data_IF_620340961311
#
_entry.id   IF_620340961311
#
_cell.length_a   1.000
_cell.length_b   1.000
_cell.length_c   1.000
_cell.angle_alpha   90.00
_cell.angle_beta   90.00
_cell.angle_gamma   90.00
#
_symmetry.space_group_name_H-M   'P 1'
#
loop_
_entity.id
_entity.type
_entity.pdbx_description
1 polymer ?
#
# COMPACT_ATOMS: atom_id res chain seq x y z
N UNK A 1 19.14 -20.80 87.63
CA UNK A 1 19.66 -20.04 86.91
C UNK A 1 19.89 -20.52 85.23
N UNK A 2 19.66 -19.85 84.50
CA UNK A 2 19.50 -19.35 82.99
C UNK A 2 19.61 -20.92 82.11
N UNK A 3 18.24 -20.77 81.44
CA UNK A 3 17.56 -21.16 80.13
C UNK A 3 18.65 -21.10 79.22
N UNK A 4 19.06 -22.20 78.67
CA UNK A 4 19.62 -22.03 77.00
C UNK A 4 18.73 -21.70 75.77
N UNK A 5 19.17 -20.61 75.66
CA UNK A 5 18.75 -20.75 73.54
C UNK A 5 19.03 -21.15 73.19
N UNK A 6 17.87 -22.12 72.08
CA UNK A 6 18.26 -22.46 71.17
C UNK A 6 17.80 -21.35 70.12
N UNK A 7 18.76 -20.61 69.65
CA UNK A 7 18.35 -19.96 68.18
C UNK A 7 18.44 -21.24 66.79
N UNK A 8 16.19 -20.49 66.18
CA UNK A 8 16.16 -20.95 65.08
C UNK A 8 16.38 -20.57 64.43
N UNK A 9 17.37 -20.63 63.63
CA UNK A 9 17.51 -20.33 61.93
C UNK A 9 15.87 -20.43 61.16
N UNK A 10 15.59 -19.19 60.74
CA UNK A 10 14.57 -18.94 59.92
C UNK A 10 14.87 -18.84 58.56
N UNK A 11 14.79 -20.26 57.62
CA UNK A 11 15.13 -19.83 56.45
C UNK A 11 13.70 -18.59 55.82
N UNK A 12 14.38 -17.66 55.22
CA UNK A 12 12.75 -16.66 54.53
C UNK A 12 12.81 -17.40 52.87
N UNK A 13 12.16 -17.92 52.54
CA UNK A 13 12.01 -18.28 51.15
C UNK A 13 11.06 -17.23 50.64
N UNK A 14 11.88 -15.98 50.10
CA UNK A 14 11.14 -15.20 49.36
C UNK A 14 11.10 -16.32 48.08
N UNK A 15 9.83 -16.42 48.00
CA UNK A 15 8.55 -16.21 46.76
C UNK A 15 8.73 -14.78 46.04
N UNK A 16 9.37 -14.75 44.92
CA UNK A 16 8.95 -14.01 44.06
C UNK A 16 7.79 -14.19 43.23
N UNK A 17 6.67 -13.66 43.84
CA UNK A 17 5.33 -13.48 43.05
C UNK A 17 5.60 -12.66 42.00
N UNK A 18 5.67 -13.40 40.51
CA UNK A 18 6.07 -12.60 39.33
C UNK A 18 5.04 -11.83 39.18
N UNK A 19 5.23 -9.94 39.27
CA UNK A 19 4.31 -9.27 39.10
C UNK A 19 3.60 -9.59 37.70
N UNK A 20 2.43 -9.44 37.54
CA UNK A 20 1.65 -9.89 35.81
C UNK A 20 2.08 -8.65 34.88
N UNK A 21 3.06 -9.19 34.36
CA UNK A 21 3.51 -8.27 33.16
C UNK A 21 2.13 -7.46 33.10
N UNK A 22 1.91 -6.37 33.57
CA UNK A 22 0.58 -5.74 32.52
C UNK A 22 0.85 -5.36 31.51
N UNK A 23 -0.11 -6.08 30.56
CA UNK A 23 0.24 -5.88 28.87
C UNK A 23 -0.39 -4.66 28.67
N UNK A 24 0.14 -3.72 28.36
CA UNK A 24 -0.64 -2.32 28.37
C UNK A 24 -1.65 -2.68 26.58
N UNK A 25 -2.67 -2.63 26.75
CA UNK A 25 -3.68 -2.83 26.42
C UNK A 25 -2.84 -1.99 24.61
N UNK A 26 -2.23 -2.40 23.27
CA UNK A 26 -1.86 -1.98 22.73
C UNK A 26 -3.27 -0.86 22.20
N UNK A 27 -2.87 0.15 22.15
CA UNK A 27 -3.40 0.95 21.55
C UNK A 27 -3.92 1.03 19.81
N UNK A 28 -5.01 0.80 19.13
CA UNK A 28 -5.51 0.39 18.07
C UNK A 28 -4.96 1.30 16.86
N UNK A 29 -4.35 0.86 16.12
CA UNK A 29 -4.33 1.65 14.45
C UNK A 29 -4.90 2.03 13.74
N UNK A 30 -6.24 1.06 13.60
CA UNK A 30 -7.80 1.49 13.01
C UNK A 30 -8.24 0.92 14.48
N UNK A 31 -9.86 1.63 14.69
CA UNK A 31 -10.77 1.80 15.04
C UNK A 31 -11.96 2.30 14.75
N UNK A 32 -13.10 1.54 14.79
CA UNK A 32 -14.27 2.69 14.36
C UNK A 32 -15.64 1.24 14.69
N UNK A 33 -16.30 1.65 15.76
CA UNK A 33 -17.26 1.15 16.09
C UNK A 33 -17.00 -0.06 16.89
N UNK A 34 -16.96 -1.25 16.16
CA UNK A 34 -16.41 -2.46 16.68
C UNK A 34 -15.11 -3.15 16.24
N UNK A 35 -14.90 -2.72 15.11
CA UNK A 35 -13.51 -2.51 14.16
C UNK A 35 -12.84 -1.91 15.39
N UNK A 36 -11.57 -3.37 15.93
CA UNK A 36 -10.42 -2.85 16.26
C UNK A 36 -9.18 -3.57 16.17
N UNK A 37 -8.04 -2.86 15.51
CA UNK A 37 -7.32 -4.06 14.67
C UNK A 37 -5.71 -2.78 15.23
N UNK A 38 -5.24 -3.60 16.39
CA UNK A 38 -4.01 -3.30 16.85
C UNK A 38 -2.85 -3.15 16.05
N UNK A 39 -1.80 -2.40 16.15
CA UNK A 39 -0.75 -2.01 15.32
C UNK A 39 -0.28 -3.08 14.53
N UNK A 40 0.80 -3.16 13.70
CA UNK A 40 1.40 -4.01 13.25
C UNK A 40 2.17 -4.60 13.87
N UNK A 41 2.80 -5.20 14.12
CA UNK A 41 4.11 -5.71 14.70
C UNK A 41 5.61 -6.32 13.67
N UNK A 42 6.38 -6.22 13.95
CA UNK A 42 7.35 -7.14 13.46
C UNK A 42 7.80 -8.61 13.88
N UNK A 43 7.43 -9.03 15.31
CA UNK A 43 7.56 -9.81 15.74
C UNK A 43 6.70 -10.75 16.28
N UNK A 44 4.97 -10.56 15.24
CA UNK A 44 3.82 -11.27 15.24
C UNK A 44 3.82 -12.85 14.55
N UNK A 45 3.51 -13.62 15.07
CA UNK A 45 4.22 -15.01 15.05
C UNK A 45 3.61 -14.74 13.22
N UNK A 46 4.07 -15.88 12.98
CA UNK A 46 3.75 -16.29 11.58
C UNK A 46 2.58 -17.07 11.67
N UNK A 47 1.64 -17.43 10.72
CA UNK A 47 0.83 -18.47 10.49
C UNK A 47 1.16 -19.87 9.77
N UNK A 48 1.13 -20.97 10.06
CA UNK A 48 1.31 -22.05 9.56
C UNK A 48 0.85 -22.05 8.17
N UNK A 49 -0.08 -21.55 7.82
CA UNK A 49 -0.57 -21.66 6.60
C UNK A 49 -1.28 -20.11 6.17
N UNK A 50 -1.39 -20.22 4.88
CA UNK A 50 -1.95 -19.04 4.03
C UNK A 50 -3.40 -19.08 4.45
N UNK A 51 -4.18 -17.66 4.64
CA UNK A 51 -5.57 -17.68 4.79
C UNK A 51 -5.78 -16.26 4.31
N UNK A 52 -6.56 -16.77 2.64
CA UNK A 52 -7.63 -15.48 2.05
C UNK A 52 -8.29 -15.00 2.73
N UNK A 53 -9.31 -15.58 3.58
CA UNK A 53 -10.40 -15.21 4.38
C UNK A 53 -9.44 -13.48 5.94
N UNK A 54 -8.72 -14.14 6.28
CA UNK A 54 -7.87 -13.22 7.41
C UNK A 54 -7.41 -11.56 6.68
N UNK A 55 -6.28 -12.03 5.60
CA UNK A 55 -6.32 -10.99 4.69
C UNK A 55 -7.36 -10.22 4.28
N UNK A 56 -8.51 -11.00 3.77
CA UNK A 56 -9.43 -10.17 3.43
C UNK A 56 -10.33 -9.26 4.74
N UNK A 57 -10.56 -10.14 5.71
CA UNK A 57 -10.98 -9.30 6.50
C UNK A 57 -9.81 -7.97 7.51
N UNK A 58 -8.87 -8.06 7.29
CA UNK A 58 -8.14 -7.06 7.80
C UNK A 58 -8.14 -5.51 6.91
N UNK A 59 -8.12 -5.84 5.05
CA UNK A 59 -8.23 -4.94 4.55
C UNK A 59 -9.66 -4.27 4.70
N UNK A 60 -10.58 -5.22 4.30
CA UNK A 60 -12.04 -4.40 4.25
C UNK A 60 -12.45 -4.08 5.84
N UNK A 61 -11.91 -4.54 6.84
CA UNK A 61 -12.12 -3.93 8.39
C UNK A 61 -11.19 -2.43 8.55
N UNK A 62 -10.07 -2.14 8.34
CA UNK A 62 -8.71 -1.01 8.02
C UNK A 62 -9.40 -0.66 6.90
N UNK A 63 -10.03 -0.55 6.05
CA UNK A 63 -10.64 0.70 5.33
C UNK A 63 -11.93 1.18 6.00
N UNK A 64 -12.68 0.75 6.16
CA UNK A 64 -13.89 0.86 6.57
C UNK A 64 -13.96 1.62 7.68
N UNK A 65 -13.21 1.46 9.26
CA UNK A 65 -12.59 2.02 10.44
C UNK A 65 -11.56 3.26 9.77
N UNK A 66 -10.89 3.25 8.52
CA UNK A 66 -10.49 4.38 8.33
C UNK A 66 -11.54 5.80 7.72
N UNK A 67 -12.22 4.88 7.01
CA UNK A 67 -13.00 6.22 6.29
C UNK A 67 -14.60 6.37 7.62
N UNK A 68 -14.56 5.56 8.34
CA UNK A 68 -15.59 6.19 9.67
C UNK A 68 -14.81 6.97 10.39
N UNK A 69 -13.74 6.84 10.59
CA UNK A 69 -13.28 7.40 11.92
C UNK A 69 -12.49 8.93 11.21
N UNK A 70 -12.13 8.81 10.45
CA UNK A 70 -10.85 9.65 9.28
C UNK A 70 -11.43 10.80 8.62
N UNK A 71 -13.05 10.43 7.93
CA UNK A 71 -13.26 10.78 7.08
C UNK A 71 -12.97 11.65 5.66
N UNK A 72 -11.94 10.99 5.52
CA UNK A 72 -11.05 11.14 4.43
C UNK A 72 -10.62 10.29 3.77
N UNK A 73 -9.80 10.08 2.57
CA UNK A 73 -9.36 9.70 1.51
C UNK A 73 -7.85 9.73 1.97
N UNK A 74 -7.15 8.74 2.38
CA UNK A 74 -6.07 8.97 2.54
C UNK A 74 -4.97 7.64 1.61
N UNK A 75 -3.88 8.25 0.79
CA UNK A 75 -3.35 7.28 0.21
C UNK A 75 -2.50 5.95 0.61
N UNK A 76 -2.33 6.03 1.73
CA UNK A 76 -1.94 4.37 2.46
C UNK A 76 -3.13 3.07 2.83
N UNK A 77 -4.71 3.78 2.54
CA UNK A 77 -5.54 2.65 3.60
C UNK A 77 -7.02 2.82 2.31
N UNK A 78 -8.14 3.63 2.50
CA UNK A 78 -8.90 3.70 1.55
C UNK A 78 -8.40 3.90 0.25
N UNK A 79 -7.50 5.12 -0.11
CA UNK A 79 -7.06 4.95 -1.37
C UNK A 79 -6.48 4.11 -1.92
N UNK A 80 -5.55 3.48 -1.28
CA UNK A 80 -5.00 1.56 -2.18
C UNK A 80 -6.12 1.31 -1.59
N UNK A 81 -7.23 1.21 -1.20
CA UNK A 81 -8.30 -0.13 -1.34
C UNK A 81 -8.93 0.05 -2.74
N UNK A 82 -9.67 1.42 -3.03
CA UNK A 82 -10.38 1.10 -4.06
C UNK A 82 -9.37 1.59 -5.34
N UNK A 83 -8.27 1.75 -5.56
CA UNK A 83 -6.91 1.86 -6.65
C UNK A 83 -7.08 0.11 -7.16
N UNK A 84 -7.19 -0.44 -6.12
CA UNK A 84 -6.86 -2.19 -5.87
C UNK A 84 -7.98 -3.26 -6.30
N UNK A 85 -9.09 -2.88 -5.45
CA UNK A 85 -10.05 -4.07 -4.74
C UNK A 85 -11.34 -3.88 -6.07
N UNK A 86 -11.28 -2.80 -6.78
CA UNK A 86 -12.35 -3.33 -8.23
C UNK A 86 -12.04 -4.51 -9.03
N UNK A 87 -10.42 -4.09 -8.89
CA UNK A 87 -9.65 -5.51 -10.13
C UNK A 87 -9.61 -7.00 -9.60
N UNK A 88 -9.95 -7.25 -8.39
CA UNK A 88 -10.55 -8.38 -7.05
C UNK A 88 -11.55 -9.00 -7.58
N UNK A 89 -12.32 -8.67 -8.38
CA UNK A 89 -13.06 -9.50 -8.51
C UNK A 89 -14.21 -8.94 -7.37
N UNK A 90 -15.05 -10.45 -7.16
CA UNK A 90 -15.71 -10.21 -6.45
C UNK A 90 -15.84 -10.21 -4.87
N UNK A 91 -14.52 -10.32 -4.40
CA UNK A 91 -14.22 -10.58 -3.53
C UNK A 91 -14.20 -9.12 -2.31
N UNK A 92 -14.12 -8.22 -2.57
CA UNK A 92 -14.35 -6.74 -2.02
C UNK A 92 -15.61 -5.78 -2.32
N UNK A 93 -17.07 -6.61 -3.31
CA UNK A 93 -17.75 -6.17 -3.90
C UNK A 93 -18.79 -5.18 -3.43
N UNK A 94 -19.39 -5.00 -1.85
CA UNK A 94 -20.21 -4.51 -1.18
C UNK A 94 -18.85 -3.43 -0.62
N UNK A 95 -18.07 -3.43 -0.37
CA UNK A 95 -16.76 -2.44 0.38
C UNK A 95 -16.47 -1.18 -0.79
N UNK A 96 -16.20 -2.40 -2.04
CA UNK A 96 -16.04 -1.31 -3.30
C UNK A 96 -17.48 -0.40 -3.22
N UNK A 97 -18.52 -0.99 -3.38
CA UNK A 97 -20.18 0.07 -3.35
C UNK A 97 -19.64 0.62 -2.62
N UNK A 98 -19.95 0.72 -1.30
CA UNK A 98 -19.63 1.53 0.15
C UNK A 98 -18.48 2.67 -0.36
N UNK A 99 -17.21 2.36 -0.52
CA UNK A 99 -16.15 3.33 -0.63
C UNK A 99 -16.57 4.17 -1.77
N UNK A 100 -16.82 3.74 -3.32
CA UNK A 100 -17.43 4.27 -4.20
C UNK A 100 -18.90 5.71 -3.82
N UNK A 101 -19.39 5.61 -3.05
CA UNK A 101 -20.43 6.23 -2.88
C UNK A 101 -19.72 7.40 -1.71
N UNK A 102 -18.66 6.55 -0.42
CA UNK A 102 -17.91 7.99 -0.18
C UNK A 102 -16.78 8.87 -1.37
N UNK A 103 -16.38 7.82 -1.99
CA UNK A 103 -15.29 8.87 -3.06
C UNK A 103 -16.38 9.91 -3.94
N UNK A 104 -17.50 9.89 -4.11
CA UNK A 104 -18.10 10.62 -4.87
C UNK A 104 -18.42 11.79 -4.05
N UNK A 105 -18.79 11.50 -2.99
CA UNK A 105 -19.49 12.17 -1.46
C UNK A 105 -17.83 13.30 -1.59
N UNK A 106 -16.85 12.64 -1.79
CA UNK A 106 -15.61 13.66 -0.91
C UNK A 106 -15.33 14.77 -2.59
N UNK A 107 -15.38 13.96 -3.77
CA UNK A 107 -14.98 14.35 -4.92
C UNK A 107 -15.75 16.04 -5.13
N UNK A 108 -17.19 15.71 -4.69
CA UNK A 108 -18.46 16.67 -4.20
C UNK A 108 -17.87 17.70 -3.44
N UNK A 109 -16.65 17.48 -2.47
CA UNK A 109 -15.90 18.27 -1.52
C UNK A 109 -15.37 19.49 -1.81
N UNK A 110 -14.16 18.34 -2.58
CA UNK A 110 -13.15 19.11 -3.67
C UNK A 110 -13.85 20.25 -4.50
N UNK A 111 -14.71 19.79 -5.15
CA UNK A 111 -15.65 20.47 -6.22
C UNK A 111 -16.10 22.01 -5.52
N UNK A 112 -16.76 22.40 -4.06
CA UNK A 112 -17.03 23.18 -3.73
C UNK A 112 -15.88 23.71 -3.16
N UNK A 113 -14.82 23.42 -2.87
CA UNK A 113 -13.75 24.25 -2.17
C UNK A 113 -13.04 25.29 -3.15
N UNK A 114 -12.53 26.14 -2.80
CA UNK A 114 -11.95 27.33 -3.93
C UNK A 114 -10.89 26.90 -4.34
N UNK A 115 -10.27 26.90 -5.43
CA UNK A 115 -9.13 26.97 -6.11
C UNK A 115 -8.12 26.45 -5.79
N UNK A 116 -7.60 27.58 -5.20
CA UNK A 116 -6.72 28.29 -4.19
C UNK A 116 -6.25 27.31 -2.76
N UNK A 117 -7.71 26.53 -2.58
CA UNK A 117 -7.34 26.10 -1.16
C UNK A 117 -7.18 24.35 -1.68
N UNK A 118 -7.41 23.64 -2.93
CA UNK A 118 -6.93 22.38 -3.84
C UNK A 118 -5.72 22.35 -4.22
N UNK A 119 -5.33 23.47 -4.63
CA UNK A 119 -3.64 23.44 -4.81
C UNK A 119 -2.71 23.79 -4.68
N UNK A 120 -2.77 23.02 -2.97
CA UNK A 120 -1.65 23.61 -2.22
C UNK A 120 -1.61 22.35 -0.85
N UNK A 121 -0.66 22.02 -0.98
CA UNK A 121 -0.38 21.14 0.61
C UNK A 121 -0.26 19.41 -0.10
N UNK A 122 -1.13 18.37 0.54
CA UNK A 122 -1.28 17.47 -0.27
C UNK A 122 -2.61 17.10 -1.15
N UNK A 123 -3.28 18.41 -0.97
CA UNK A 123 -5.14 17.97 -1.46
C UNK A 123 -4.78 17.33 -3.28
N UNK A 124 -3.80 18.27 -4.09
CA UNK A 124 -3.52 17.87 -5.21
C UNK A 124 -3.87 16.42 -5.16
N UNK A 125 -2.84 15.97 -4.47
CA UNK A 125 -2.50 14.02 -4.39
C UNK A 125 -3.58 13.73 -4.35
N UNK A 126 -4.38 14.29 -3.07
CA UNK A 126 -5.62 13.60 -2.72
C UNK A 126 -6.68 13.02 -3.40
N UNK A 127 -6.75 14.45 -4.53
CA UNK A 127 -8.00 14.52 -4.87
C UNK A 127 -7.25 13.25 -6.40
N UNK A 128 -6.40 13.28 -6.63
CA UNK A 128 -5.64 12.51 -7.62
C UNK A 128 -5.94 10.72 -6.93
N UNK A 129 -5.41 10.49 -6.10
CA UNK A 129 -6.22 9.37 -5.12
C UNK A 129 -7.98 9.25 -5.56
N UNK A 130 -8.43 9.94 -5.03
CA UNK A 130 -9.97 10.07 -5.29
C UNK A 130 -10.68 10.06 -7.06
N UNK A 131 -10.08 10.81 -7.91
CA UNK A 131 -9.94 10.48 -9.42
C UNK A 131 -9.55 9.04 -9.63
N UNK A 132 -8.70 8.68 -9.35
CA UNK A 132 -7.97 6.80 -9.60
C UNK A 132 -9.32 5.84 -8.93
N UNK A 133 -9.39 6.19 -7.61
CA UNK A 133 -10.57 4.96 -7.14
C UNK A 133 -11.17 4.98 -8.32
N UNK A 134 -12.15 6.48 -8.60
CA UNK A 134 -13.43 6.08 -8.70
C UNK A 134 -13.15 5.64 -10.13
N UNK A 135 -12.07 6.06 -11.03
CA UNK A 135 -11.20 5.50 -12.20
C UNK A 135 -11.75 4.01 -12.23
N UNK A 136 -10.51 3.61 -11.49
CA UNK A 136 -10.57 1.68 -11.26
C UNK A 136 -12.14 1.31 -11.08
N UNK A 137 -12.60 1.88 -10.38
CA UNK A 137 -14.47 1.33 -9.85
C UNK A 137 -15.07 1.66 -11.59
N UNK A 138 -14.53 2.34 -12.34
CA UNK A 138 -15.38 2.41 -13.71
C UNK A 138 -14.68 1.47 -14.60
N UNK A 139 -13.57 1.09 -14.59
CA UNK A 139 -12.61 0.48 -15.27
C UNK A 139 -13.53 -0.80 -15.39
N UNK A 140 -13.69 -1.67 -14.31
CA UNK A 140 -14.21 -2.78 -13.83
C UNK A 140 -15.84 -2.76 -14.22
N UNK A 141 -16.35 -1.36 -14.69
CA UNK A 141 -18.03 -1.66 -15.15
C UNK A 141 -17.81 -1.09 -16.42
N UNK A 142 -16.58 -1.00 -16.86
CA UNK A 142 -16.24 -0.71 -18.71
C UNK A 142 -17.22 0.55 -19.18
N UNK A 143 -17.56 1.15 -17.89
CA UNK A 143 -18.29 2.29 -18.59
C UNK A 143 -17.41 3.83 -17.71
N UNK A 144 -17.09 5.18 -18.35
CA UNK A 144 -17.23 5.96 -17.62
C UNK A 144 -18.46 6.36 -17.26
N UNK A 145 -18.56 7.11 -16.13
CA UNK A 145 -19.26 7.36 -15.28
C UNK A 145 -19.58 8.99 -15.03
N UNK A 146 -20.69 9.85 -14.52
CA UNK A 146 -20.22 11.45 -14.89
C UNK A 146 -19.39 11.87 -13.68
N UNK A 147 -19.31 11.12 -12.42
CA UNK A 147 -19.04 11.59 -10.88
C UNK A 147 -17.20 11.04 -10.94
N UNK A 148 -16.93 9.98 -12.36
CA UNK A 148 -15.34 10.21 -12.67
C UNK A 148 -15.00 11.00 -13.50
N UNK A 149 -15.45 11.16 -14.34
CA UNK A 149 -15.49 12.12 -15.39
C UNK A 149 -15.36 13.42 -14.53
N UNK A 150 -16.22 14.18 -14.01
CA UNK A 150 -16.13 15.17 -13.15
C UNK A 150 -14.73 15.12 -12.11
N UNK A 151 -14.28 14.62 -11.33
CA UNK A 151 -13.39 14.45 -10.57
C UNK A 151 -12.04 14.17 -11.19
N UNK A 152 -11.73 13.80 -12.80
CA UNK A 152 -11.16 13.40 -13.61
C UNK A 152 -10.67 15.18 -13.74
N UNK A 153 -11.55 15.78 -14.57
CA UNK A 153 -11.64 17.27 -15.13
C UNK A 153 -11.06 18.17 -13.92
N UNK A 154 -11.49 18.11 -13.10
CA UNK A 154 -11.52 18.64 -11.09
C UNK A 154 -9.70 18.69 -11.09
N UNK A 155 -9.76 17.45 -11.27
CA UNK A 155 -8.36 16.92 -11.14
C UNK A 155 -6.73 17.42 -12.03
N UNK A 156 -7.14 17.94 -13.22
CA UNK A 156 -6.55 18.42 -14.30
C UNK A 156 -6.17 20.25 -13.85
N UNK A 157 -7.41 20.87 -13.21
CA UNK A 157 -7.52 22.03 -12.57
C UNK A 157 -6.50 22.40 -11.62
N UNK A 158 -5.86 21.14 -10.96
CA UNK A 158 -4.60 21.51 -9.56
C UNK A 158 -3.56 20.93 -10.01
N UNK A 159 -3.37 20.51 -11.23
CA UNK A 159 -1.95 20.34 -12.08
C UNK A 159 -1.18 21.47 -11.38
N UNK A 160 0.08 21.47 -11.47
CA UNK A 160 1.18 22.25 -10.98
C UNK A 160 1.50 22.96 -12.63
N UNK A 161 2.06 24.21 -12.88
CA UNK A 161 2.55 24.43 -14.14
C UNK A 161 3.76 23.41 -14.98
N UNK A 162 4.59 22.63 -14.16
CA UNK A 162 5.73 21.56 -15.01
C UNK A 162 4.90 20.50 -15.09
N UNK A 163 3.48 19.87 -14.53
CA UNK A 163 2.89 18.76 -14.77
C UNK A 163 2.73 18.06 -13.43
N UNK A 164 3.49 18.23 -12.19
CA UNK A 164 3.46 17.62 -10.79
C UNK A 164 2.05 18.07 -10.22
N UNK A 165 1.89 17.00 -9.18
CA UNK A 165 0.98 17.03 -8.29
C UNK A 165 1.54 17.33 -7.12
N UNK A 166 1.29 18.45 -6.36
CA UNK A 166 1.83 18.68 -4.80
C UNK A 166 1.43 17.81 -3.99
N UNK A 167 2.55 17.41 -2.89
CA UNK A 167 2.64 16.88 -1.82
C UNK A 167 2.96 16.88 -0.60
N UNK A 168 3.55 16.73 0.37
CA UNK A 168 3.78 17.01 1.72
C UNK A 168 4.78 16.00 2.46
N UNK A 169 5.46 15.15 1.57
CA UNK A 169 6.66 14.52 0.99
C UNK A 169 7.25 13.57 2.75
N UNK A 170 6.06 13.35 3.57
CA UNK A 170 6.31 13.14 5.07
C UNK A 170 5.85 11.73 4.86
N UNK A 171 5.37 10.63 4.06
CA UNK A 171 4.37 9.83 4.25
C UNK A 171 5.47 7.99 3.49
N UNK A 172 6.60 8.37 3.22
CA UNK A 172 6.30 7.63 2.21
C UNK A 172 6.52 5.99 2.40
N UNK A 173 6.53 5.09 1.94
CA UNK A 173 6.77 5.28 -0.05
C UNK A 173 5.34 6.08 -0.66
N UNK A 174 4.13 6.43 -0.18
CA UNK A 174 3.35 7.36 -0.57
C UNK A 174 3.38 8.26 -0.34
N UNK A 175 2.65 9.49 -0.93
CA UNK A 175 2.61 10.82 -0.11
C UNK A 175 4.35 11.33 -0.04
N UNK A 176 4.96 10.80 -0.64
CA UNK A 176 6.46 11.12 -0.76
C UNK A 176 6.88 11.93 -1.61
N UNK A 177 6.45 12.37 -2.48
CA UNK A 177 7.31 13.10 -3.75
C UNK A 177 5.97 13.78 -4.56
N UNK A 178 6.15 15.17 -5.20
CA UNK A 178 5.45 15.58 -6.36
C UNK A 178 5.11 14.54 -7.83
N UNK A 179 6.50 13.56 -7.50
CA UNK A 179 6.55 12.46 -9.00
C UNK A 179 5.43 11.27 -8.68
N UNK A 180 5.25 10.82 -7.56
CA UNK A 180 4.27 10.25 -6.71
C UNK A 180 2.99 10.79 -7.40
N UNK A 181 2.90 11.84 -6.83
CA UNK A 181 1.30 12.47 -7.11
C UNK A 181 1.28 12.45 -8.69
N UNK A 182 1.98 13.00 -9.42
CA UNK A 182 2.21 12.77 -10.94
C UNK A 182 1.39 11.03 -10.87
N UNK A 183 2.27 10.39 -10.89
CA UNK A 183 2.03 9.13 -11.46
C UNK A 183 0.51 8.66 -11.13
N UNK A 184 0.28 9.09 -9.32
CA UNK A 184 -1.54 8.60 -9.00
C UNK A 184 -2.47 9.05 -9.93
N UNK A 185 -2.06 10.34 -10.69
CA UNK A 185 -2.72 11.36 -11.51
C UNK A 185 -2.30 10.62 -13.13
N UNK A 186 -2.05 10.21 -13.43
CA UNK A 186 -1.67 9.24 -14.69
C UNK A 186 -2.36 8.42 -14.92
N UNK A 187 -2.76 7.65 -13.68
CA UNK A 187 -3.00 6.36 -13.49
C UNK A 187 -4.17 6.80 -13.12
N UNK A 188 -5.06 7.78 -12.68
CA UNK A 188 -6.61 8.23 -12.73
C UNK A 188 -6.67 8.53 -14.22
N UNK A 189 -6.11 8.95 -15.36
CA UNK A 189 -6.64 9.25 -16.39
C UNK A 189 -6.59 8.05 -17.17
N UNK A 190 -5.15 7.28 -17.45
CA UNK A 190 -5.46 6.32 -18.17
C UNK A 190 -6.37 4.61 -17.85
N UNK A 191 -6.64 5.06 -16.78
CA UNK A 191 -7.58 3.67 -15.92
C UNK A 191 -9.14 4.14 -16.60
N UNK A 192 -9.30 5.66 -17.31
CA UNK A 192 -10.60 5.84 -16.88
C UNK A 192 -11.10 5.49 -18.57
N UNK A 193 -12.50 4.26 -18.38
CA UNK A 193 -12.59 3.94 -19.91
C UNK A 193 -13.22 5.41 -20.76
N UNK A 194 -12.15 5.25 -21.73
CA UNK A 194 -12.51 6.72 -23.03
C UNK A 194 -12.55 7.80 -22.76
N UNK A 195 -12.00 8.13 -21.03
CA UNK A 195 -11.65 10.01 -20.92
C UNK A 195 -11.14 10.41 -21.86
N UNK A 196 -9.73 9.96 -22.43
CA UNK A 196 -9.17 10.19 -23.22
C UNK A 196 -9.00 10.86 -24.37
N UNK A 197 -10.51 10.05 -24.79
CA UNK A 197 -10.47 10.76 -26.43
C UNK A 197 -12.12 11.57 -26.24
N UNK A 198 -12.15 11.99 -24.97
CA UNK A 198 -13.54 13.15 -25.03
C UNK A 198 -12.79 14.35 -24.44
N UNK A 199 -11.58 14.61 -24.14
CA UNK A 199 -11.01 16.10 -23.46
C UNK A 199 -10.97 16.73 -24.75
N UNK A 200 -11.16 18.00 -24.02
CA UNK A 200 -11.24 19.43 -24.31
C UNK A 200 -9.52 19.66 -25.01
N UNK A 201 -9.29 20.64 -25.73
CA UNK A 201 -7.77 20.76 -26.38
C UNK A 201 -7.20 21.50 -24.73
N UNK A 202 -7.78 22.11 -24.65
CA UNK A 202 -7.00 22.72 -22.83
C UNK A 202 -6.65 21.30 -22.21
N UNK A 203 -7.82 20.32 -21.91
CA UNK A 203 -7.27 19.69 -21.00
C UNK A 203 -5.68 18.56 -22.01
N UNK A 204 -6.48 18.45 -22.90
CA UNK A 204 -4.85 17.92 -23.52
C UNK A 204 -4.15 18.35 -23.77
N UNK A 205 -3.34 19.96 -23.51
CA UNK A 205 -2.34 20.61 -23.33
C UNK A 205 -1.80 19.97 -22.03
N UNK A 206 -2.59 20.01 -20.58
CA UNK A 206 -2.69 19.29 -19.19
C UNK A 206 -1.80 18.30 -19.34
N UNK A 207 -2.57 17.57 -20.36
CA UNK A 207 -2.20 15.78 -20.17
C UNK A 207 -0.98 15.80 -20.78
N UNK A 208 -0.57 16.65 -21.69
CA UNK A 208 0.59 16.49 -22.44
C UNK A 208 2.25 17.03 -21.57
N UNK A 209 1.54 18.04 -20.67
CA UNK A 209 2.51 18.04 -20.07
C UNK A 209 2.67 17.18 -19.07
N UNK A 210 1.84 16.71 -18.43
CA UNK A 210 1.83 15.25 -17.13
C UNK A 210 2.79 14.49 -17.79
N UNK A 211 2.54 14.07 -19.28
CA UNK A 211 3.57 13.08 -20.19
C UNK A 211 4.88 13.46 -20.02
N UNK A 212 5.36 14.49 -20.45
CA UNK A 212 6.17 15.47 -20.25
C UNK A 212 7.01 15.48 -19.32
N UNK A 213 6.37 15.55 -17.84
CA UNK A 213 6.84 15.24 -16.47
C UNK A 213 7.18 14.15 -16.51
N UNK A 214 6.17 13.19 -16.69
CA UNK A 214 6.38 12.04 -15.94
C UNK A 214 8.44 10.82 -17.19
N UNK A 215 8.31 11.55 -18.38
CA UNK A 215 8.89 11.20 -19.23
C UNK A 215 10.78 11.77 -18.72
N UNK A 216 10.26 13.15 -18.62
CA UNK A 216 11.90 13.64 -18.28
C UNK A 216 12.04 13.82 -17.02
N UNK A 217 11.74 14.03 -16.33
CA UNK A 217 11.63 13.61 -14.79
C UNK A 217 12.58 12.67 -14.33
N UNK A 218 13.62 12.55 -13.86
CA UNK A 218 14.26 11.59 -13.61
C UNK A 218 13.53 11.05 -11.98
N UNK A 219 13.12 9.71 -12.47
CA UNK A 219 12.53 8.87 -10.94
C UNK A 219 13.37 9.40 -9.85
N UNK A 220 13.09 9.73 -8.13
CA UNK A 220 14.18 9.89 -7.18
C UNK A 220 14.58 8.88 -7.28
N UNK A 221 14.31 7.74 -7.33
CA UNK A 221 15.11 6.48 -6.69
C UNK A 221 14.56 5.05 -7.12
N UNK A 222 14.85 3.80 -7.25
CA UNK A 222 14.31 2.73 -7.75
C UNK A 222 12.58 2.61 -7.59
N UNK A 223 12.66 3.21 -6.65
CA UNK A 223 10.69 3.00 -6.14
C UNK A 223 9.73 3.39 -6.98
N UNK A 224 10.43 4.52 -7.57
CA UNK A 224 9.70 5.89 -8.20
C UNK A 224 9.84 5.07 -9.26
N UNK A 225 10.86 4.70 -10.13
CA UNK A 225 10.58 3.69 -11.10
C UNK A 225 10.07 2.36 -11.07
N UNK A 226 9.64 1.87 -10.21
CA UNK A 226 8.49 1.19 -9.97
C UNK A 226 6.84 1.66 -10.64
N UNK A 227 6.95 3.27 -10.15
CA UNK A 227 5.37 4.13 -9.79
C UNK A 227 5.13 3.97 -11.74
N UNK A 228 6.47 4.35 -12.16
CA UNK A 228 6.18 5.37 -14.04
C UNK A 228 6.29 3.57 -14.42
N UNK A 229 6.42 2.37 -14.48
CA UNK A 229 6.67 1.65 -14.91
C UNK A 229 4.89 1.04 -14.62
N UNK A 230 4.14 1.43 -13.41
CA UNK A 230 2.86 0.85 -13.45
C UNK A 230 2.08 1.59 -14.42
N UNK A 231 2.58 2.58 -14.45
CA UNK A 231 1.61 3.62 -15.54
C UNK A 231 2.36 3.44 -17.20
N UNK A 232 2.74 3.07 -17.33
CA UNK A 232 3.71 2.82 -18.69
C UNK A 232 2.82 1.52 -18.88
N UNK A 233 3.03 0.57 -18.47
CA UNK A 233 1.84 -0.66 -18.53
C UNK A 233 0.51 -0.13 -19.25
N UNK A 234 -0.29 0.68 -18.58
CA UNK A 234 -1.43 1.04 -19.10
C UNK A 234 -1.44 1.98 -19.80
N UNK A 235 -0.43 3.46 -19.95
CA UNK A 235 -0.46 4.47 -20.74
C UNK A 235 0.81 4.18 -22.39
N UNK A 236 0.03 3.51 -22.82
CA UNK A 236 1.10 3.28 -24.28
C UNK A 236 1.98 4.30 -24.81
N UNK A 237 3.10 4.23 -25.15
CA UNK A 237 3.84 5.02 -25.55
C UNK A 237 4.72 6.16 -24.16
N UNK A 238 3.77 6.25 -23.23
CA UNK A 238 4.27 6.94 -21.76
C UNK A 238 6.36 6.52 -21.59
N UNK A 239 6.86 5.39 -21.56
CA UNK A 239 7.89 4.80 -21.56
C UNK A 239 8.12 3.72 -22.53
N UNK A 240 9.40 3.55 -22.98
CA UNK A 240 9.74 2.92 -23.95
C UNK A 240 10.32 1.56 -23.91
N UNK A 241 9.74 0.57 -24.76
CA UNK A 241 10.06 -0.80 -23.87
C UNK A 241 11.34 -1.47 -23.42
N UNK A 242 12.66 -0.80 -24.02
CA UNK A 242 13.73 -0.65 -23.20
C UNK A 242 13.52 -0.41 -21.96
N UNK A 243 12.97 0.83 -21.53
CA UNK A 243 12.96 1.45 -19.90
C UNK A 243 12.31 0.18 -19.27
N UNK A 244 11.38 -0.13 -19.82
CA UNK A 244 10.35 -1.05 -19.19
C UNK A 244 11.23 -2.50 -19.52
N UNK A 245 12.00 -3.02 -19.79
CA UNK A 245 13.11 -4.14 -19.80
C UNK A 245 13.92 -3.71 -18.97
N UNK A 246 14.45 -2.67 -18.74
CA UNK A 246 15.20 -2.13 -17.29
C UNK A 246 15.25 -2.07 -16.43
N UNK A 247 13.69 -1.84 -16.54
CA UNK A 247 13.06 -1.71 -14.72
C UNK A 247 12.59 -3.21 -14.50
N UNK A 248 12.13 -4.26 -15.26
CA UNK A 248 11.94 -5.39 -14.97
C UNK A 248 13.26 -6.20 -14.42
N UNK A 249 14.36 -5.58 -15.27
CA UNK A 249 15.57 -6.40 -14.72
C UNK A 249 15.91 -5.55 -13.32
N UNK A 250 16.00 -4.58 -12.95
CA UNK A 250 16.11 -3.97 -11.68
C UNK A 250 15.58 -4.91 -11.09
N UNK A 251 14.16 -5.16 -11.08
CA UNK A 251 12.88 -5.84 -9.67
C UNK A 251 13.94 -6.87 -10.00
N UNK A 252 13.76 -7.96 -10.74
CA UNK A 252 14.39 -9.15 -10.69
C UNK A 252 16.18 -9.01 -10.05
N UNK A 253 16.95 -7.99 -10.37
CA UNK A 253 17.92 -7.91 -9.24
C UNK A 253 17.75 -7.57 -7.84
N UNK A 254 16.33 -7.22 -7.08
CA UNK A 254 16.09 -6.70 -5.99
C UNK A 254 16.13 -7.76 -5.21
N UNK A 255 15.86 -8.81 -5.79
CA UNK A 255 15.61 -10.14 -5.18
C UNK A 255 16.52 -10.84 -3.87
N UNK A 256 15.82 -10.64 -2.94
CA UNK A 256 16.75 -11.25 -1.85
C UNK A 256 17.04 -13.03 -1.96
N UNK A 257 17.79 -13.38 -1.21
CA UNK A 257 18.04 -14.48 -0.95
C UNK A 257 16.85 -15.93 -0.24
N UNK A 258 15.97 -14.82 0.26
CA UNK A 258 15.11 -15.61 1.02
C UNK A 258 13.80 -15.36 0.00
N UNK A 259 13.58 -15.29 -1.20
CA UNK A 259 12.89 -15.32 -2.47
C UNK A 259 11.82 -13.86 -2.22
N UNK A 260 11.66 -12.99 -1.32
CA UNK A 260 11.16 -11.72 -0.93
C UNK A 260 11.80 -10.62 -1.88
N UNK A 261 11.33 -9.62 -1.32
CA UNK A 261 11.70 -8.22 -1.75
C UNK A 261 11.85 -7.11 -0.35
N UNK A 262 12.05 -6.08 -0.35
CA UNK A 262 12.50 -4.96 0.42
C UNK A 262 12.46 -3.79 0.23
N UNK A 263 11.11 -2.96 0.85
CA UNK A 263 10.93 -1.58 -0.18
C UNK A 263 12.72 -0.63 0.71
N UNK A 264 13.21 -1.26 1.08
CA UNK A 264 14.51 -0.52 1.89
C UNK A 264 16.05 -0.84 0.87
N UNK A 265 15.20 -1.60 -0.50
CA UNK A 265 16.42 -1.89 -1.29
C UNK A 265 16.03 -0.82 -2.39
N UNK A 266 15.21 -0.58 -2.38
CA UNK A 266 14.87 0.47 -3.78
C UNK A 266 15.02 1.98 -3.65
N UNK A 267 15.63 2.53 -2.12
CA UNK A 267 16.13 3.32 -2.16
C UNK A 267 16.69 3.74 -0.97
N UNK A 268 18.25 4.77 -1.11
CA UNK A 268 18.89 4.71 0.33
C UNK A 268 17.70 5.77 0.99
N UNK A 269 18.55 5.30 2.21
CA UNK A 269 18.10 6.23 3.29
C UNK A 269 17.97 7.85 3.22
N UNK A 270 18.73 8.72 2.07
CA UNK A 270 18.90 9.66 1.85
C UNK A 270 17.76 10.02 0.73
N UNK A 271 17.63 9.07 -0.02
CA UNK A 271 16.57 9.42 -1.24
C UNK A 271 15.13 9.10 -0.34
N UNK A 272 15.01 8.23 0.41
CA UNK A 272 13.59 8.20 0.90
C UNK A 272 12.86 9.48 1.51
N UNK A 273 13.45 10.06 1.21
CA UNK A 273 13.13 11.72 1.44
C UNK A 273 13.94 12.69 2.77
N UNK A 274 13.75 14.00 3.03
CA UNK A 274 14.22 14.44 4.19
C UNK A 274 14.00 14.21 5.39
N UNK A 275 14.69 15.72 6.98
CA UNK A 275 14.23 15.11 7.81
C UNK A 275 14.98 14.62 8.69
N UNK A 276 14.59 14.28 9.90
CA UNK A 276 14.94 12.98 10.67
C UNK A 276 14.76 11.23 10.12
N UNK A 277 14.39 11.65 8.89
CA UNK A 277 13.63 10.16 8.29
C UNK A 277 15.28 9.34 8.19
N UNK A 278 16.52 10.13 7.40
CA UNK A 278 17.26 9.59 7.16
C UNK A 278 18.37 8.97 8.11
N UNK A 279 18.47 9.89 9.62
CA UNK A 279 19.22 9.72 10.70
C UNK A 279 18.44 8.21 11.47
N UNK A 280 17.46 8.31 11.71
CA UNK A 280 16.46 7.04 11.72
C UNK A 280 16.43 5.73 10.93
N UNK A 281 16.89 5.87 9.55
CA UNK A 281 16.67 4.62 8.94
C UNK A 281 18.25 4.03 8.66
N UNK A 282 18.76 5.42 8.97
CA UNK A 282 20.03 4.97 8.99
C UNK A 282 20.98 4.36 10.65
N UNK A 283 20.44 4.36 11.48
CA UNK A 283 20.38 3.39 12.87
C UNK A 283 19.71 2.21 12.88
N UNK A 284 19.16 2.10 11.79
CA UNK A 284 18.32 0.59 11.39
C UNK A 284 19.19 -0.27 11.92
N UNK A 285 19.45 -1.32 12.85
CA UNK A 285 20.62 -2.74 13.16
C UNK A 285 20.90 -3.51 11.94
N UNK A 286 19.68 -3.48 11.33
CA UNK A 286 19.59 -4.22 9.65
C UNK A 286 19.69 -3.16 8.19
N UNK A 287 20.31 -2.37 8.48
CA UNK A 287 20.14 -1.13 7.70
C UNK A 287 21.13 -1.54 6.25
N UNK A 288 21.41 -2.40 6.39
CA UNK A 288 22.79 -3.16 5.39
C UNK A 288 21.81 -4.17 4.45
N UNK A 289 21.57 -4.79 5.36
CA UNK A 289 20.35 -6.20 4.77
C UNK A 289 18.87 -6.15 5.73
N UNK A 290 18.22 -5.29 4.85
CA UNK A 290 16.80 -5.34 5.57
C UNK A 290 16.31 -6.43 4.79
N UNK A 291 15.23 -6.79 6.06
CA UNK A 291 14.11 -7.99 5.67
C UNK A 291 13.57 -8.02 4.41
N UNK A 292 12.95 -8.76 3.74
CA UNK A 292 12.32 -8.64 2.80
C UNK A 292 10.47 -8.57 3.19
N UNK A 293 9.67 -7.06 2.83
CA UNK A 293 8.42 -7.06 2.85
C UNK A 293 7.44 -7.04 2.22
N UNK A 294 6.04 -6.91 2.92
CA UNK A 294 5.01 -7.71 2.13
C UNK A 294 4.34 -6.38 0.77
N UNK A 295 5.11 -5.23 0.85
CA UNK A 295 4.64 -3.99 0.40
C UNK A 295 5.43 -4.55 -1.09
N UNK A 296 6.62 -4.26 -0.66
CA UNK A 296 7.77 -4.62 -1.53
C UNK A 296 8.08 -6.09 -2.87
N UNK A 297 7.41 -7.31 -1.63
CA UNK A 297 7.51 -8.54 -2.18
C UNK A 297 5.92 -8.48 -3.31
N UNK A 298 5.09 -8.00 -2.54
CA UNK A 298 3.70 -7.53 -3.36
C UNK A 298 3.79 -6.82 -4.82
N UNK A 299 4.26 -5.62 -4.39
CA UNK A 299 4.36 -5.05 -5.66
C UNK A 299 5.31 -5.70 -6.51
N UNK A 300 6.32 -6.03 -6.67
CA UNK A 300 7.29 -6.72 -7.57
C UNK A 300 6.79 -7.25 -8.30
N UNK A 301 6.00 -8.47 -7.43
CA UNK A 301 5.34 -9.61 -8.33
C UNK A 301 4.39 -8.93 -9.60
N UNK A 302 3.48 -8.11 -8.65
CA UNK A 302 2.34 -7.26 -9.30
C UNK A 302 2.92 -6.99 -10.19
N UNK A 303 4.10 -5.99 -10.34
CA UNK A 303 4.33 -5.48 -11.73
C UNK A 303 5.21 -6.17 -12.61
N UNK A 304 5.86 -7.31 -11.99
CA UNK A 304 6.46 -8.64 -12.64
C UNK A 304 5.39 -8.83 -13.75
N UNK A 305 4.08 -9.46 -13.32
CA UNK A 305 3.12 -10.39 -13.97
C UNK A 305 2.41 -9.46 -14.98
N UNK A 306 2.10 -8.20 -14.46
CA UNK A 306 1.15 -6.78 -15.25
C UNK A 306 2.30 -6.18 -16.67
N UNK A 307 3.76 -6.72 -16.56
CA UNK A 307 4.53 -6.27 -17.89
C UNK A 307 5.10 -7.40 -18.52
N UNK A 308 4.35 -8.79 -18.14
CA UNK A 308 4.51 -9.78 -19.04
C UNK A 308 5.07 -11.01 -18.44
N UNK A 309 6.27 -11.02 -17.45
CA UNK A 309 6.94 -11.64 -16.75
C UNK A 309 6.04 -13.33 -16.48
N UNK A 310 6.21 -14.33 -16.47
CA UNK A 310 5.23 -15.50 -16.57
C UNK A 310 5.07 -15.94 -15.44
N UNK A 311 4.00 -16.53 -14.53
CA UNK A 311 3.75 -16.79 -13.18
C UNK A 311 4.60 -17.98 -13.01
N UNK A 312 4.63 -19.04 -13.68
CA UNK A 312 6.47 -19.96 -13.42
C UNK A 312 7.27 -19.25 -13.22
N UNK A 313 7.48 -18.19 -13.88
CA UNK A 313 9.20 -17.65 -13.38
C UNK A 313 9.83 -17.86 -12.35
N UNK A 314 10.74 -18.19 -12.43
CA UNK A 314 11.78 -19.02 -11.04
C UNK A 314 11.33 -17.87 -9.94
N UNK A 315 11.85 -16.29 -10.27
CA UNK A 315 11.96 -15.64 -9.23
C UNK A 315 10.27 -15.16 -8.69
N UNK A 316 9.18 -15.18 -9.73
CA UNK A 316 8.11 -15.05 -8.87
C UNK A 316 7.62 -16.53 -7.93
N UNK A 317 8.19 -17.63 -8.54
CA UNK A 317 7.65 -19.04 -7.60
C UNK A 317 8.60 -18.72 -6.21
N UNK A 318 9.83 -18.20 -6.40
CA UNK A 318 10.46 -17.96 -4.91
C UNK A 318 9.36 -16.84 -4.27
N UNK A 319 9.05 -15.66 -4.60
CA UNK A 319 8.62 -15.04 -4.22
C UNK A 319 6.88 -15.14 -3.37
N UNK A 320 5.80 -16.11 -4.20
CA UNK A 320 4.83 -16.75 -4.23
C UNK A 320 5.30 -17.51 -2.98
N UNK A 321 6.52 -18.08 -2.88
CA UNK A 321 6.04 -18.86 -1.49
C UNK A 321 6.85 -18.36 -0.46
N UNK A 322 7.36 -16.98 -0.87
CA UNK A 322 7.71 -15.84 0.73
C UNK A 322 6.69 -15.57 0.98
N UNK A 323 5.25 -14.87 0.12
CA UNK A 323 4.28 -14.93 0.33
C UNK A 323 3.55 -15.99 1.28
N UNK A 324 2.99 -16.94 0.69
CA UNK A 324 2.75 -17.99 1.71
C UNK A 324 3.04 -18.28 2.82
N UNK A 325 4.63 -18.25 2.82
CA UNK A 325 5.14 -18.50 4.13
C UNK A 325 5.03 -17.55 4.91
N UNK A 326 5.15 -16.05 4.96
CA UNK A 326 5.07 -14.73 6.02
C UNK A 326 4.27 -13.98 5.87
N UNK A 327 3.18 -14.90 6.07
CA UNK A 327 1.61 -13.87 6.56
C UNK A 327 1.92 -14.59 8.13
N UNK A 328 0.90 -13.32 8.80
CA UNK A 328 1.12 -13.30 10.09
C UNK A 328 -0.04 -13.65 10.87
N UNK A 329 -0.27 -14.05 11.90
CA UNK A 329 -1.63 -14.62 12.39
C UNK A 329 -2.58 -13.36 11.70
N UNK A 330 -2.69 -12.03 12.30
CA UNK A 330 -3.50 -11.56 12.00
C UNK A 330 -4.29 -11.23 10.31
N UNK A 331 -3.67 -11.81 9.51
CA UNK A 331 -3.69 -12.25 7.99
C UNK A 331 -2.82 -10.73 7.74
N UNK A 332 -2.12 -10.16 7.69
CA UNK A 332 -1.04 -9.43 7.46
C UNK A 332 0.32 -9.27 6.83
N UNK A 333 0.86 -8.71 5.55
CA UNK A 333 2.13 -9.46 5.81
C UNK A 333 3.01 -7.93 6.44
N UNK A 334 3.92 -8.07 7.19
CA UNK A 334 4.70 -7.09 7.77
C UNK A 334 5.32 -6.17 6.81
N UNK A 335 5.21 -4.85 7.31
CA UNK A 335 6.00 -4.03 6.15
C UNK A 335 5.43 -2.45 7.38
N UNK A 336 6.97 -2.49 7.64
CA UNK A 336 7.58 -1.12 8.47
C UNK A 336 7.84 -0.01 7.74
N UNK A 337 6.76 0.67 8.61
CA UNK A 337 6.91 2.24 8.21
C UNK A 337 8.33 2.97 7.95
N UNK A 338 9.01 3.85 6.80
CA UNK A 338 9.87 4.34 6.85
C UNK A 338 9.79 5.32 7.56
N UNK A 339 8.63 5.90 8.28
CA UNK A 339 8.65 7.68 9.11
C UNK A 339 8.38 7.19 10.91
N UNK A 340 7.51 5.87 11.08
CA UNK A 340 7.11 5.92 12.29
C UNK A 340 7.32 4.34 12.97
N UNK A 341 8.06 4.40 14.72
CA UNK A 341 7.71 3.33 15.18
C UNK A 341 6.47 2.58 15.48
N UNK A 342 5.70 3.70 15.75
CA UNK A 342 4.07 3.12 16.34
C UNK A 342 3.18 2.72 15.09
N UNK A 343 2.70 3.44 14.49
CA UNK A 343 1.37 2.62 13.22
C UNK A 343 2.39 2.19 12.29
N UNK A 344 2.04 1.02 11.71
CA UNK A 344 2.69 0.80 10.36
C UNK A 344 1.76 0.52 9.33
N UNK A 345 0.99 1.77 8.85
CA UNK A 345 0.33 1.93 8.13
C UNK A 345 0.07 1.59 6.59
N UNK A 346 1.46 1.41 6.44
CA UNK A 346 1.89 0.87 5.34
C UNK A 346 1.88 -0.81 5.03
N UNK A 347 1.86 -0.91 6.49
CA UNK A 347 1.26 -2.66 6.17
C UNK A 347 -0.10 -3.33 5.93
N UNK A 348 -0.86 -2.13 5.26
CA UNK A 348 -2.39 -2.16 4.70
C UNK A 348 -1.75 -2.54 3.31
N UNK A 349 -1.07 -1.79 2.68
CA UNK A 349 -0.56 -2.19 1.17
C UNK A 349 0.07 -3.17 1.16
N UNK A 350 0.92 -3.43 2.43
CA UNK A 350 1.68 -4.58 2.25
C UNK A 350 1.02 -6.01 2.48
N UNK A 351 -0.47 -5.56 2.63
CA UNK A 351 -1.06 -6.81 2.73
C UNK A 351 -2.27 -6.92 1.66
N UNK A 352 -2.36 -5.81 1.02
CA UNK A 352 -2.81 -5.38 -0.32
C UNK A 352 -2.42 -6.25 -1.67
N UNK A 353 -0.83 -5.91 -1.76
CA UNK A 353 0.12 -6.37 -2.66
C UNK A 353 0.11 -7.60 -2.52
N UNK A 354 0.66 -8.09 -2.23
CA UNK A 354 0.66 -9.74 -1.62
C UNK A 354 -0.79 -10.49 -2.70
N UNK A 355 -2.03 -10.17 -2.24
CA UNK A 355 -3.06 -10.47 -2.07
C UNK A 355 -3.27 -10.77 -4.12
N UNK A 356 -2.99 -9.76 -4.37
CA UNK A 356 -2.73 -9.01 -5.69
C UNK A 356 -1.97 -9.89 -6.06
N UNK A 357 -0.52 -9.87 -6.10
CA UNK A 357 0.32 -10.96 -6.90
C UNK A 357 -0.37 -12.66 -6.38
N UNK A 358 -0.72 -13.08 -5.49
CA UNK A 358 -1.31 -14.11 -5.37
C UNK A 358 -2.34 -14.37 -6.12
N UNK A 359 -3.16 -13.30 -6.60
CA UNK A 359 -4.67 -13.11 -8.11
C UNK A 359 -3.34 -13.40 -8.92
N UNK A 360 -2.41 -12.82 -9.31
CA UNK A 360 -2.50 -12.49 -10.69
C UNK A 360 -1.71 -14.06 -11.31
N UNK A 361 -0.94 -14.72 -10.28
CA UNK A 361 -0.11 -15.81 -10.51
C UNK A 361 -1.67 -17.45 -10.49
N UNK A 362 -2.88 -17.04 -9.94
CA UNK A 362 -3.70 -17.89 -9.91
C UNK A 362 -3.83 -18.85 -8.70
N UNK A 363 -3.29 -18.11 -7.23
CA UNK A 363 -2.53 -18.88 -6.46
C UNK A 363 -3.89 -18.60 -5.13
N UNK A 364 -4.82 -18.08 -5.66
CA UNK A 364 -6.23 -17.49 -4.82
C UNK A 364 -7.06 -18.23 -5.08
N UNK A 365 -6.93 -19.34 -6.28
CA UNK A 365 -8.16 -20.38 -6.91
C UNK A 365 -7.68 -21.39 -6.22
N UNK A 366 -7.86 -21.85 -5.36
CA UNK A 366 -7.32 -22.86 -4.54
C UNK A 366 -8.46 -23.83 -3.64
N UNK A 367 -9.50 -24.82 -4.62
CA UNK A 367 -10.17 -25.65 -4.08
C UNK A 367 -9.83 -26.07 -2.80
N UNK A 368 -9.52 -26.06 -1.22
CA UNK A 368 -9.15 -25.95 -0.11
C UNK A 368 -10.57 -25.78 0.95
N UNK A 369 -11.21 -25.93 -0.16
CA UNK A 369 -13.03 -26.39 0.85
C UNK A 369 -13.28 -27.98 0.55
N UNK A 370 -12.88 -29.01 -0.23
CA UNK A 370 -12.96 -30.68 -0.55
C UNK A 370 -12.67 -31.47 0.01
N UNK A 371 -10.89 -30.91 1.10
CA UNK A 371 -11.15 -32.30 1.75
C UNK A 371 -11.08 -32.16 2.93
N UNK A 372 -11.91 -31.61 3.46
CA UNK A 372 -12.32 -31.59 4.92
C UNK A 372 -14.08 -32.48 4.73
N UNK A 373 -14.50 -32.90 3.86
CA UNK A 373 -15.18 -33.70 3.74
C UNK A 373 -16.00 -34.86 3.24
N UNK A 374 -14.55 -35.42 2.74
CA UNK A 374 -14.55 -36.58 2.55
C UNK A 374 -13.57 -37.29 3.91
N UNK A 375 -13.76 -37.28 4.99
CA UNK A 375 -13.45 -37.60 6.17
C UNK A 375 -14.31 -37.53 7.15
N UNK A 376 -15.50 -37.79 6.70
CA UNK A 376 -17.15 -38.09 7.12
C UNK A 376 -17.08 -39.97 7.34
#
# INVERSE_FOLDING_TARGET
MIRQNQLATAILLLTFAGLPTVVEAETPQYESGDIKIVAARADEPMRESFSLTAAKEYLAQSSQAWTEKRNCVSCHTNGTFMQLAPTLGPMFKEQVEQHRKFFVLESSKFKRAPASAIRSGLKPTQLAYVANGLAAYDEVQGKLSAETKEALDLMLTVQSEDGSYSNLDCWPPFESSSYHGATVAAMALVTAPGYLSQVSEAQQKQIDVLQNYLQKTKPPHDYGRLLLLQVGIKWKGLISDELQQETIAMILKHQQKDGGWAMRTFATPETWGGGSRKDKLNAEPNKDAPASDGHQTGLAIMLLRESGTPADHPAIQAGIKWIKSNQRESGRWWTRSLNTDGPHFITYSGTFYPLRALQLCGELDQKQETLSKESE
#
